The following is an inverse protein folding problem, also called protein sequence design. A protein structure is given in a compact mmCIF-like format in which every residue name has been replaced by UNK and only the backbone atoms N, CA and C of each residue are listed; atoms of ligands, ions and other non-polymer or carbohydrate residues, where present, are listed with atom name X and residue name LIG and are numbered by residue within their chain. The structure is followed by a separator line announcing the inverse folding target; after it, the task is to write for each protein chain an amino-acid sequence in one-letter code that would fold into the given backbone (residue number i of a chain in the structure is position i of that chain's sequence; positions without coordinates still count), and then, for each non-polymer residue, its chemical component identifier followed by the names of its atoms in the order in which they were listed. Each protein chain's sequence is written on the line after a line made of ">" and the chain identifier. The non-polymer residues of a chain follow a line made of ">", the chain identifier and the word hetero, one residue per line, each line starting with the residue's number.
data_IF_795490763495
#
_entry.id   IF_795490763495
#
_cell.length_a   1.000
_cell.length_b   1.000
_cell.length_c   1.000
_cell.angle_alpha   90.00
_cell.angle_beta   90.00
_cell.angle_gamma   90.00
#
_symmetry.space_group_name_H-M   'P 1'
#
loop_
_entity.id
_entity.type
_entity.pdbx_description
1 polymer ?
#
# COMPACT_ATOMS: atom_id res chain seq x y z
N UNK A 1 8.72 15.99 -17.42
CA UNK A 1 7.80 14.66 -17.65
C UNK A 1 6.65 15.49 -18.41
N UNK A 2 6.43 14.97 -19.45
CA UNK A 2 4.95 15.36 -20.13
C UNK A 2 3.29 15.05 -19.00
N UNK A 3 2.74 16.36 -19.22
CA UNK A 3 1.87 16.54 -17.98
C UNK A 3 0.66 15.18 -18.00
N UNK A 4 0.55 14.82 -19.32
CA UNK A 4 -0.28 13.54 -19.53
C UNK A 4 0.56 12.17 -18.99
N UNK A 5 1.33 11.90 -19.25
CA UNK A 5 2.45 10.80 -18.95
C UNK A 5 2.21 10.69 -17.11
N UNK A 6 2.16 12.35 -16.01
CA UNK A 6 2.45 12.61 -15.15
C UNK A 6 1.25 12.01 -14.29
N UNK A 7 -0.58 12.67 -15.35
CA UNK A 7 -1.81 12.08 -15.10
C UNK A 7 -1.72 10.82 -15.13
N UNK A 8 -1.07 9.96 -16.28
CA UNK A 8 -1.61 8.15 -16.41
C UNK A 8 -0.84 7.75 -15.01
N UNK A 9 -0.15 8.08 -15.35
CA UNK A 9 0.56 6.96 -13.94
C UNK A 9 0.46 7.64 -12.31
N UNK A 10 0.12 8.57 -12.29
CA UNK A 10 -0.77 9.04 -10.59
C UNK A 10 -2.27 7.88 -11.16
N UNK A 11 -2.86 8.38 -11.90
CA UNK A 11 -4.27 7.51 -12.01
C UNK A 11 -4.07 6.00 -12.22
N UNK A 12 -3.22 5.39 -12.91
CA UNK A 12 -2.72 3.99 -12.73
C UNK A 12 -2.10 3.76 -11.35
N UNK A 13 -1.03 4.22 -10.76
CA UNK A 13 -0.53 4.10 -9.44
C UNK A 13 -1.64 4.26 -8.49
N UNK A 14 -2.73 4.90 -8.40
CA UNK A 14 -4.07 5.06 -7.61
C UNK A 14 -4.85 4.13 -7.54
N UNK A 15 -5.15 3.40 -8.74
CA UNK A 15 -5.80 2.04 -9.02
C UNK A 15 -5.46 0.92 -8.30
N UNK A 16 -3.75 0.45 -8.65
CA UNK A 16 -3.08 -0.06 -8.25
C UNK A 16 -2.87 -0.03 -6.79
N UNK A 17 -2.82 0.71 -6.15
CA UNK A 17 -2.89 1.20 -4.23
C UNK A 17 -4.19 1.05 -4.30
N UNK A 18 -5.60 0.88 -4.80
CA UNK A 18 -6.80 0.62 -4.15
C UNK A 18 -6.63 -0.79 -4.04
N UNK A 19 -6.16 -1.26 -5.15
CA UNK A 19 -6.33 -3.08 -5.31
C UNK A 19 -6.11 -3.64 -4.29
N UNK A 20 -4.34 -2.80 -4.22
CA UNK A 20 -3.75 -3.35 -2.92
C UNK A 20 -4.17 -3.33 -1.65
N UNK A 21 -4.56 -2.59 -1.35
CA UNK A 21 -5.40 -2.03 -0.04
C UNK A 21 -6.82 -2.65 0.11
N UNK A 22 -7.64 -3.02 -0.73
CA UNK A 22 -8.71 -3.85 -0.70
C UNK A 22 -8.28 -5.68 -0.49
N UNK A 23 -7.36 -5.82 -1.41
CA UNK A 23 -6.53 -7.16 -1.11
C UNK A 23 -6.46 -7.34 0.00
N UNK A 24 -5.16 -6.33 1.13
CA UNK A 24 -5.25 -6.63 2.53
C UNK A 24 -6.03 -6.60 3.23
N UNK A 25 -7.17 -5.69 2.61
CA UNK A 25 -8.24 -5.93 3.51
C UNK A 25 -9.23 -7.15 3.72
N UNK A 26 -9.01 -7.45 2.57
CA UNK A 26 -10.19 -8.96 2.71
C UNK A 26 -9.32 -10.08 3.34
N UNK A 27 -7.68 -9.57 3.22
CA UNK A 27 -6.65 -10.75 4.18
C UNK A 27 -7.41 -10.47 5.59
N UNK A 28 -6.85 -9.28 5.78
CA UNK A 28 -7.39 -9.41 6.80
C UNK A 28 -8.73 -9.43 7.85
N UNK A 29 -9.88 -9.85 6.81
CA UNK A 29 -11.24 -10.03 7.33
C UNK A 29 -10.76 -11.70 7.65
N UNK A 30 -10.32 -11.97 6.46
CA UNK A 30 -10.20 -13.71 6.51
C UNK A 30 -9.47 -14.27 7.39
N UNK A 31 -8.44 -13.22 8.10
CA UNK A 31 -7.29 -13.67 8.98
C UNK A 31 -8.55 -13.72 10.16
N UNK A 32 -9.51 -12.77 10.36
CA UNK A 32 -10.49 -12.29 11.85
C UNK A 32 -11.49 -13.91 11.83
N UNK A 33 -11.67 -14.16 10.66
CA UNK A 33 -12.72 -15.71 10.54
C UNK A 33 -12.29 -17.08 10.70
N UNK A 34 -10.65 -16.83 10.26
CA UNK A 34 -10.18 -18.20 10.57
C UNK A 34 -9.66 -18.93 11.50
N UNK A 35 -9.70 -18.25 12.71
CA UNK A 35 -9.17 -18.54 14.08
C UNK A 35 -10.30 -18.86 15.14
N UNK A 36 -10.77 -19.92 15.42
CA UNK A 36 -11.06 -20.57 16.78
C UNK A 36 -9.85 -20.39 17.66
N UNK A 37 -9.72 -19.56 18.82
CA UNK A 37 -9.32 -19.61 20.30
C UNK A 37 -7.87 -20.66 20.12
N UNK A 38 -7.18 -20.44 20.24
CA UNK A 38 -5.75 -21.17 21.01
C UNK A 38 -4.93 -20.11 21.70
N UNK A 39 -4.80 -20.33 23.20
CA UNK A 39 -4.46 -19.23 23.94
C UNK A 39 -2.67 -19.32 23.98
N UNK A 40 -2.82 -17.61 24.30
CA UNK A 40 -2.15 -17.08 25.07
C UNK A 40 -1.25 -15.52 24.31
N UNK A 41 -1.12 -15.02 23.15
CA UNK A 41 -0.97 -13.96 21.84
C UNK A 41 -1.94 -13.22 21.57
N UNK A 42 -3.11 -13.30 22.12
CA UNK A 42 -4.11 -12.48 22.13
C UNK A 42 -3.94 -11.15 22.01
N UNK A 43 -2.92 -10.36 22.27
CA UNK A 43 -3.23 -9.34 22.31
C UNK A 43 -2.18 -8.68 20.64
N UNK A 44 -1.20 -9.54 20.77
CA UNK A 44 -0.07 -9.79 19.07
C UNK A 44 -1.24 -9.83 17.95
N UNK A 45 -1.75 -11.03 17.66
CA UNK A 45 -2.94 -12.08 16.96
C UNK A 45 -3.79 -10.77 16.45
N UNK A 46 -4.12 -9.94 17.99
CA UNK A 46 -5.36 -8.90 18.00
C UNK A 46 -4.70 -7.62 17.01
N UNK A 47 -3.76 -7.36 17.37
CA UNK A 47 -2.91 -5.94 16.68
C UNK A 47 -2.26 -5.99 15.48
N UNK A 48 -1.62 -7.33 14.98
CA UNK A 48 -1.76 -7.85 13.64
C UNK A 48 -3.26 -7.80 12.77
N UNK A 49 -3.79 -8.07 12.74
CA UNK A 49 -5.52 -8.03 12.42
C UNK A 49 -6.08 -6.77 11.90
N UNK A 50 -5.67 -6.03 12.89
CA UNK A 50 -6.60 -4.33 13.25
C UNK A 50 -5.53 -3.73 12.25
N UNK A 51 -3.67 -4.05 12.52
CA UNK A 51 -3.04 -3.04 11.03
C UNK A 51 -3.38 -3.48 9.99
N UNK A 52 -3.53 -4.77 9.41
CA UNK A 52 -3.80 -5.31 8.14
C UNK A 52 -5.02 -4.92 7.82
N UNK A 53 -6.15 -4.48 8.20
CA UNK A 53 -7.23 -4.08 7.92
C UNK A 53 -7.12 -2.66 7.74
N UNK A 54 -7.25 -2.33 8.83
CA UNK A 54 -7.05 -0.88 8.97
C UNK A 54 -6.22 0.02 7.79
N UNK A 55 -4.61 -0.73 7.78
CA UNK A 55 -3.54 -0.39 6.51
C UNK A 55 -4.33 -1.04 5.01
N UNK A 56 -4.94 -1.82 5.21
CA UNK A 56 -6.11 -1.91 4.46
C UNK A 56 -6.41 -0.90 3.80
N UNK A 57 -7.41 -0.49 4.22
CA UNK A 57 -8.76 0.29 4.18
C UNK A 57 -8.03 2.07 3.95
N UNK A 58 -6.89 2.40 4.34
CA UNK A 58 -6.29 3.64 4.55
C UNK A 58 -5.88 3.72 3.16
N UNK A 59 -5.13 2.42 2.94
CA UNK A 59 -4.54 2.23 1.37
C UNK A 59 -5.18 2.79 0.52
N UNK A 60 -6.64 1.87 0.47
CA UNK A 60 -7.71 2.29 -0.37
C UNK A 60 -8.22 4.08 -0.51
N UNK A 61 -8.36 4.79 0.43
CA UNK A 61 -8.31 6.13 0.95
C UNK A 61 -7.29 6.99 -0.21
N UNK A 62 -6.00 6.46 0.32
CA UNK A 62 -4.47 7.30 -0.12
C UNK A 62 -4.72 6.81 -1.43
N UNK A 63 -5.14 5.59 -2.44
CA UNK A 63 -5.45 5.17 -3.77
C UNK A 63 -6.44 6.06 -4.65
N UNK A 64 -7.47 6.27 -3.32
CA UNK A 64 -8.54 6.81 -4.43
C UNK A 64 -8.16 8.36 -4.55
N UNK A 65 -7.37 8.71 -3.54
CA UNK A 65 -6.56 10.37 -3.58
C UNK A 65 -5.74 10.44 -4.54
N UNK A 66 -4.60 9.42 -4.94
CA UNK A 66 -3.81 9.40 -5.83
C UNK A 66 -5.10 9.41 -7.38
N UNK A 67 -5.43 8.60 -7.23
CA UNK A 67 -6.93 8.38 -8.17
C UNK A 67 -7.56 10.08 -8.75
N UNK A 68 -7.67 10.65 -7.85
CA UNK A 68 -8.01 12.15 -8.04
C UNK A 68 -7.38 13.11 -8.25
N UNK A 69 -5.92 12.87 -8.30
CA UNK A 69 -4.73 13.65 -8.17
C UNK A 69 -4.53 12.98 -9.89
N UNK A 70 -4.91 12.03 -11.11
CA UNK A 70 -4.79 11.96 -11.93
C UNK A 70 -5.95 12.20 -12.80
N UNK A 71 -7.11 12.64 -12.33
CA UNK A 71 -8.08 12.99 -13.03
C UNK A 71 -8.04 14.18 -14.37
N UNK A 72 -8.25 14.44 -14.97
CA UNK A 72 -8.07 15.61 -16.19
C UNK A 72 -9.31 16.95 -15.15
N UNK A 73 -8.65 17.21 -14.51
CA UNK A 73 -9.41 18.53 -13.71
C UNK A 73 -8.03 19.77 -13.95
N UNK A 74 -8.78 20.81 -14.28
CA UNK A 74 -7.19 21.81 -14.57
C UNK A 74 -6.52 22.49 -14.03
N UNK A 75 -5.99 21.58 -12.92
CA UNK A 75 -4.89 21.27 -11.72
C UNK A 75 -3.85 21.62 -12.29
N UNK A 76 -3.32 20.98 -13.00
CA UNK A 76 -1.65 20.54 -13.69
C UNK A 76 -1.03 21.26 -14.46
N UNK A 77 -2.63 22.54 -15.03
CA UNK A 77 -2.43 24.04 -15.99
C UNK A 77 -1.67 24.61 -15.19
N UNK A 78 -1.74 24.13 -13.96
CA UNK A 78 -0.66 25.63 -12.99
C UNK A 78 -0.21 24.95 -11.90
N UNK A 79 1.35 24.29 -12.22
CA UNK A 79 2.06 23.76 -11.32
C UNK A 79 1.86 24.57 -9.76
N UNK A 80 0.78 24.21 -8.85
CA UNK A 80 0.67 24.70 -7.62
C UNK A 80 1.42 23.72 -6.92
N UNK A 81 2.53 24.77 -5.85
CA UNK A 81 3.03 23.81 -5.06
C UNK A 81 2.67 23.26 -3.76
N UNK A 82 0.92 23.04 -3.72
CA UNK A 82 0.39 22.75 -2.86
C UNK A 82 0.15 21.00 -3.64
N UNK A 83 -0.26 21.02 -4.82
CA UNK A 83 -0.79 19.75 -5.92
C UNK A 83 0.25 19.30 -5.61
N UNK A 84 1.72 19.14 -5.98
CA UNK A 84 2.99 18.76 -5.66
C UNK A 84 3.29 18.45 -4.37
N UNK A 85 3.00 19.11 -3.57
CA UNK A 85 3.15 19.02 -1.89
C UNK A 85 2.05 17.71 -1.31
N UNK A 86 0.86 17.93 -1.85
CA UNK A 86 -0.37 17.07 -1.50
C UNK A 86 -0.10 15.55 -2.23
N UNK A 87 0.70 15.36 -3.30
CA UNK A 87 0.94 14.09 -4.18
C UNK A 87 2.23 13.46 -3.42
N UNK A 88 3.50 14.40 -2.94
CA UNK A 88 4.45 13.90 -1.85
C UNK A 88 3.91 13.49 -0.90
N UNK A 89 3.28 14.42 -0.19
CA UNK A 89 2.52 13.87 1.26
C UNK A 89 1.64 12.46 1.22
N UNK A 90 1.17 12.40 0.30
CA UNK A 90 -0.66 11.08 -0.05
C UNK A 90 0.56 10.01 -0.10
N UNK A 91 1.63 10.14 -1.15
CA UNK A 91 2.18 8.53 -1.33
C UNK A 91 3.30 8.56 -0.17
N UNK A 92 3.93 9.17 0.46
CA UNK A 92 4.83 8.98 1.35
C UNK A 92 3.82 8.55 2.64
N UNK A 93 2.88 8.70 2.99
CA UNK A 93 1.66 8.08 3.97
C UNK A 93 1.34 7.40 3.73
N UNK A 94 1.10 6.55 2.51
CA UNK A 94 0.93 4.93 1.84
C UNK A 94 1.90 4.79 2.28
N UNK A 95 3.50 5.03 1.69
CA UNK A 95 4.47 4.33 2.26
C UNK A 95 4.63 3.75 3.59
N UNK A 96 4.37 4.39 4.27
CA UNK A 96 4.88 4.60 5.99
C UNK A 96 3.49 3.67 6.33
N UNK A 97 2.22 3.59 5.96
CA UNK A 97 1.39 2.66 6.24
C UNK A 97 1.68 1.00 5.79
N UNK A 98 1.89 1.30 4.37
CA UNK A 98 2.12 0.02 3.55
C UNK A 98 3.75 -1.05 4.45
N UNK A 99 4.55 -0.14 4.96
CA UNK A 99 5.57 -0.01 5.80
C UNK A 99 5.82 -0.97 7.14
N UNK A 100 4.54 -0.09 7.75
CA UNK A 100 3.88 -0.79 9.08
C UNK A 100 3.43 -2.18 9.28
N UNK A 101 1.89 -1.93 8.04
CA UNK A 101 2.23 -3.44 7.99
C UNK A 101 2.91 -4.67 7.76
N UNK A 102 3.69 -4.45 6.77
CA UNK A 102 5.07 -5.64 6.75
C UNK A 102 5.52 -5.67 7.73
N UNK A 103 6.17 -4.81 8.79
CA UNK A 103 6.54 -4.44 9.87
C UNK A 103 5.81 -5.39 11.31
N UNK A 104 4.49 -4.95 11.14
CA UNK A 104 3.63 -5.96 12.19
C UNK A 104 3.14 -7.08 12.18
N UNK A 105 3.18 -7.27 10.70
CA UNK A 105 3.26 -8.64 10.60
C UNK A 105 3.80 -9.89 10.76
N UNK A 106 5.81 -9.16 10.37
CA UNK A 106 6.50 -9.81 10.60
C UNK A 106 6.81 -10.18 12.11
N UNK A 107 7.06 -8.77 12.71
CA UNK A 107 7.11 -9.21 14.12
C UNK A 107 6.16 -10.55 14.87
N UNK A 108 5.11 -10.22 14.50
CA UNK A 108 4.25 -11.10 15.15
C UNK A 108 4.49 -12.77 14.63
N UNK A 109 5.20 -12.70 13.68
CA UNK A 109 5.51 -14.12 13.16
C UNK A 109 7.08 -14.63 13.46
N UNK A 110 7.62 -13.65 14.00
CA UNK A 110 9.08 -13.86 14.11
C UNK A 110 9.11 -15.30 14.34
N UNK A 111 8.44 -16.06 16.25
CA UNK A 111 8.66 -16.78 16.73
C UNK A 111 8.40 -17.91 16.05
N UNK A 112 7.17 -18.16 14.85
CA UNK A 112 6.77 -18.70 13.98
C UNK A 112 7.66 -18.93 13.11
N UNK A 113 8.29 -18.22 12.47
CA UNK A 113 9.38 -18.56 11.68
C UNK A 113 10.67 -19.19 12.27
N UNK A 114 11.21 -18.95 13.54
CA UNK A 114 12.40 -19.08 14.34
C UNK A 114 12.39 -20.50 14.73
N UNK A 115 11.19 -21.39 14.66
CA UNK A 115 10.65 -22.28 15.18
C UNK A 115 10.23 -23.89 14.20
N UNK A 116 9.85 -23.09 12.66
CA UNK A 116 9.36 -24.17 12.07
C UNK A 116 10.17 -24.81 11.19
N UNK A 117 10.04 -25.84 11.37
CA UNK A 117 10.94 -27.17 10.43
C UNK A 117 10.56 -26.84 9.00
N UNK A 118 10.83 -27.46 7.86
CA UNK A 118 10.84 -26.93 6.74
C UNK A 118 9.61 -28.02 6.37
N UNK A 119 9.42 -29.02 6.79
CA UNK A 119 8.82 -30.06 6.63
C UNK A 119 7.01 -29.91 7.17
N UNK A 120 6.89 -28.53 8.29
CA UNK A 120 5.51 -28.06 8.52
C UNK A 120 5.36 -26.66 7.64
N UNK A 121 6.35 -26.56 6.97
CA UNK A 121 6.33 -24.87 6.00
C UNK A 121 5.12 -25.43 5.36
N UNK A 122 5.64 -26.64 4.02
CA UNK A 122 4.54 -27.39 3.41
C UNK A 122 3.07 -27.33 3.81
N UNK A 123 2.43 -26.38 2.84
CA UNK A 123 1.25 -26.32 2.45
C UNK A 123 0.49 -25.49 4.23
N UNK A 124 0.89 -24.66 4.71
CA UNK A 124 0.47 -24.18 6.09
C UNK A 124 -0.14 -22.93 5.04
N UNK A 125 -1.65 -22.27 5.34
CA UNK A 125 -2.29 -21.50 5.16
C UNK A 125 -1.66 -20.29 6.07
N UNK A 126 -0.71 -20.44 7.29
CA UNK A 126 -0.27 -19.54 7.92
C UNK A 126 0.84 -18.55 7.03
N UNK A 127 1.85 -19.65 6.24
CA UNK A 127 2.93 -18.86 5.33
C UNK A 127 2.06 -18.74 4.51
N UNK A 128 1.17 -18.91 3.77
CA UNK A 128 1.01 -17.95 2.19
C UNK A 128 0.31 -16.89 2.84
N UNK A 129 -0.58 -16.84 4.08
CA UNK A 129 -1.05 -15.97 4.25
C UNK A 129 -0.19 -14.57 4.58
N UNK A 130 1.30 -14.96 5.36
CA UNK A 130 2.39 -14.20 5.47
C UNK A 130 2.57 -13.89 4.35
N UNK A 131 3.13 -14.79 3.39
CA UNK A 131 3.82 -14.09 1.91
C UNK A 131 2.70 -13.24 1.34
N UNK A 132 1.89 -13.55 0.85
CA UNK A 132 0.78 -12.91 0.68
C UNK A 132 0.46 -11.77 1.23
N UNK A 133 0.86 -10.63 2.43
CA UNK A 133 0.58 -9.75 3.27
C UNK A 133 1.98 -8.97 2.58
N UNK A 134 3.65 -9.99 2.94
CA UNK A 134 4.19 -9.46 2.40
C UNK A 134 4.70 -9.03 1.17
N UNK A 135 4.18 -9.82 0.35
CA UNK A 135 4.06 -9.26 -1.45
C UNK A 135 2.96 -8.22 -1.64
N UNK A 136 1.72 -7.93 -0.84
CA UNK A 136 1.35 -6.80 -1.00
C UNK A 136 1.80 -5.81 -0.39
N UNK A 137 2.66 -5.63 0.77
CA UNK A 137 3.09 -4.77 1.44
C UNK A 137 3.74 -4.09 0.62
N UNK A 138 5.48 -5.11 0.31
CA UNK A 138 6.12 -4.81 -0.46
C UNK A 138 5.91 -4.35 -1.73
N UNK A 139 4.57 -4.56 -2.42
CA UNK A 139 4.40 -3.53 -3.84
C UNK A 139 3.74 -2.66 -3.45
N UNK A 140 3.20 -2.31 -2.73
CA UNK A 140 2.67 -1.16 -2.22
C UNK A 140 3.61 0.06 -1.51
N UNK A 141 4.55 -0.10 -0.90
CA UNK A 141 5.75 0.37 -1.18
C UNK A 141 6.84 0.81 -2.37
N UNK A 142 7.28 0.02 -3.32
CA UNK A 142 7.05 0.32 -4.01
C UNK A 142 6.97 1.25 -5.16
N UNK A 143 5.47 0.54 -5.03
CA UNK A 143 4.46 1.89 -6.06
C UNK A 143 4.39 2.78 -5.35
N UNK A 144 4.79 3.37 -3.87
CA UNK A 144 4.04 4.97 -3.39
C UNK A 144 5.84 5.34 -3.32
N UNK A 145 7.26 4.80 -3.58
CA UNK A 145 7.99 5.46 -4.03
C UNK A 145 8.04 5.66 -5.35
N UNK A 146 7.43 5.42 -6.20
CA UNK A 146 7.28 5.73 -7.91
C UNK A 146 6.71 6.83 -7.61
N UNK A 147 5.48 7.02 -7.06
CA UNK A 147 4.87 8.06 -6.83
C UNK A 147 5.48 9.33 -6.30
N UNK A 148 6.24 9.44 -4.80
CA UNK A 148 7.12 10.46 -4.59
C UNK A 148 8.17 10.39 -6.03
N UNK A 149 8.69 9.38 -6.57
CA UNK A 149 9.47 10.14 -7.77
C UNK A 149 9.29 10.96 -8.96
N UNK A 150 7.83 10.56 -9.14
CA UNK A 150 6.90 11.41 -10.06
C UNK A 150 6.75 12.71 -9.55
N UNK A 151 6.30 12.70 -8.60
CA UNK A 151 5.64 14.19 -8.07
C UNK A 151 6.88 15.27 -7.83
N UNK A 152 7.96 14.86 -7.68
CA UNK A 152 9.21 15.02 -7.91
C UNK A 152 9.66 15.54 -8.97
N UNK A 153 9.66 14.94 -10.16
CA UNK A 153 9.92 15.50 -11.43
C UNK A 153 8.89 16.88 -11.77
N UNK A 154 9.53 18.02 -12.62
CA UNK A 154 8.80 18.73 -13.26
C UNK A 154 8.14 18.32 -14.33
N UNK A 155 6.93 19.42 -14.53
CA UNK A 155 6.37 19.26 -16.06
C UNK A 155 6.87 19.78 -17.10
N UNK A 156 7.36 19.04 -18.10
CA UNK A 156 8.44 19.71 -19.48
C UNK A 156 7.27 19.90 -20.23
N UNK A 157 6.79 21.18 -20.40
CA UNK A 157 6.15 21.19 -21.39
C UNK A 157 6.85 21.49 -22.60
N UNK A 158 6.21 20.73 -23.67
CA UNK A 158 6.70 20.77 -24.97
C UNK A 158 6.11 21.99 -25.63
N UNK A 159 7.18 23.03 -25.90
CA UNK A 159 7.31 23.95 -26.67
C UNK A 159 6.08 23.55 -27.86
N UNK A 160 4.96 23.90 -27.96
CA UNK A 160 3.74 23.84 -28.84
C UNK A 160 2.46 24.33 -29.28
N UNK A 161 2.56 25.51 -28.27
CA UNK A 161 1.15 26.46 -28.71
C UNK A 161 1.87 27.97 -28.46
N UNK A 162 2.12 28.36 -29.66
CA UNK A 162 2.49 29.61 -30.34
C UNK A 162 0.65 30.03 -30.39
#
# INVERSE_FOLDING_TARGET
>A
MYAETKRRTYFQMGIFLVGIGFLLSLLGVYYVNGLTYIGSTVYGLATQRAATLWGGILLVCLGLRNVTLGHPTNRFATDSMWDTFSAIFTNLLAFLISGAVVGVTLWGHVDFLKDADVTTLEGSTELVNLIAILLLGTLGMLTTIVGCIVACFPISDSDGQA
#
